data_IF_843015332044
#
_entry.id   IF_843015332044
#
_cell.length_a   1.000
_cell.length_b   1.000
_cell.length_c   1.000
_cell.angle_alpha   90.00
_cell.angle_beta   90.00
_cell.angle_gamma   90.00
#
_symmetry.space_group_name_H-M   'P 1'
#
loop_
_entity.id
_entity.type
_entity.pdbx_description
1 polymer ?
#
# COMPACT_ATOMS: atom_id res chain seq x y z
N UNK A 1 52.07 -10.90 1.99
CA UNK A 1 51.81 -10.09 3.36
C UNK A 1 52.08 -11.54 3.40
N UNK A 2 52.36 -11.57 5.12
CA UNK A 2 52.20 -12.72 6.07
C UNK A 2 50.80 -13.05 6.89
N UNK A 3 50.58 -14.40 7.31
CA UNK A 3 49.50 -15.44 8.23
C UNK A 3 49.19 -13.79 9.09
N UNK A 4 50.34 -13.26 9.80
CA UNK A 4 49.43 -12.37 11.07
C UNK A 4 49.05 -11.30 10.68
N UNK A 5 49.06 -10.87 9.56
CA UNK A 5 48.84 -9.45 8.36
C UNK A 5 47.38 -9.43 7.88
N UNK A 6 46.96 -11.06 7.90
CA UNK A 6 46.36 -11.47 6.92
C UNK A 6 45.32 -11.57 8.43
N UNK A 7 45.66 -11.70 9.57
CA UNK A 7 44.77 -12.29 11.28
C UNK A 7 44.66 -10.57 11.31
N UNK A 8 45.56 -9.38 10.69
CA UNK A 8 45.18 -8.15 11.64
C UNK A 8 44.30 -7.58 11.12
N UNK A 9 44.17 -7.73 9.71
CA UNK A 9 43.40 -7.37 8.41
C UNK A 9 41.87 -7.95 8.83
N UNK A 10 41.69 -9.31 9.33
CA UNK A 10 40.67 -9.68 9.53
C UNK A 10 39.99 -9.09 10.96
N UNK A 11 40.96 -9.32 11.50
CA UNK A 11 40.72 -7.98 13.63
C UNK A 11 40.05 -6.76 12.94
N UNK A 12 40.58 -5.86 12.00
CA UNK A 12 40.21 -4.50 12.39
C UNK A 12 38.87 -4.37 11.12
N UNK A 13 38.66 -5.45 10.13
CA UNK A 13 37.22 -5.45 9.81
C UNK A 13 36.14 -6.17 10.59
N UNK A 14 36.31 -7.01 11.40
CA UNK A 14 34.87 -7.21 12.44
C UNK A 14 34.82 -5.93 13.39
N UNK A 15 36.25 -5.39 13.77
CA UNK A 15 35.84 -4.02 14.34
C UNK A 15 35.43 -3.01 14.23
N UNK A 16 35.50 -2.66 12.29
CA UNK A 16 34.76 -1.89 11.85
C UNK A 16 32.90 -2.09 11.39
N UNK A 17 33.33 -3.30 11.22
CA UNK A 17 31.59 -4.24 11.23
C UNK A 17 30.84 -3.89 12.53
N UNK A 18 31.72 -3.98 13.75
CA UNK A 18 30.91 -3.68 15.04
C UNK A 18 30.89 -2.50 15.37
N UNK A 19 31.53 -1.51 14.90
CA UNK A 19 31.36 0.22 14.98
C UNK A 19 30.15 0.40 13.95
N UNK A 20 29.76 -0.19 12.71
CA UNK A 20 28.71 0.01 11.97
C UNK A 20 27.54 -0.34 12.56
N UNK A 21 27.35 -1.56 12.79
CA UNK A 21 26.37 -1.94 13.81
C UNK A 21 25.60 -0.89 15.04
N UNK A 22 27.32 -0.74 15.64
CA UNK A 22 26.86 0.29 17.05
C UNK A 22 26.32 1.93 16.48
N UNK A 23 26.76 1.97 15.24
CA UNK A 23 26.38 3.63 14.78
C UNK A 23 24.66 3.05 14.53
N UNK A 24 24.44 2.23 13.16
CA UNK A 24 23.23 2.24 13.09
C UNK A 24 22.41 1.93 13.93
N UNK A 25 22.25 1.30 15.13
CA UNK A 25 21.54 0.77 16.17
C UNK A 25 21.03 2.36 17.23
N UNK A 26 21.94 3.11 17.05
CA UNK A 26 22.30 4.61 17.62
C UNK A 26 21.23 5.72 16.53
N UNK A 27 21.43 5.04 15.16
CA UNK A 27 20.45 6.03 14.48
C UNK A 27 19.16 5.93 14.57
N UNK A 28 18.05 6.82 14.97
CA UNK A 28 17.01 6.36 15.14
C UNK A 28 15.66 6.24 14.05
N UNK A 29 16.07 6.51 12.87
CA UNK A 29 15.41 6.31 11.47
C UNK A 29 16.15 5.01 10.73
N UNK A 30 17.29 4.81 11.29
CA UNK A 30 17.46 3.04 10.91
C UNK A 30 17.27 1.78 11.75
N UNK A 31 16.71 1.18 11.00
CA UNK A 31 16.67 -0.56 12.12
C UNK A 31 17.69 -1.21 11.63
N UNK A 32 18.79 -1.93 12.57
CA UNK A 32 19.12 -2.93 12.27
C UNK A 32 18.46 -4.38 12.00
N UNK A 33 18.95 -5.08 11.09
CA UNK A 33 18.03 -6.18 10.72
C UNK A 33 19.37 -7.50 10.82
N UNK A 34 18.85 -8.48 11.70
CA UNK A 34 19.49 -10.39 12.15
C UNK A 34 20.32 -9.68 12.83
N UNK A 35 21.40 -10.97 12.98
CA UNK A 35 22.75 -11.32 13.30
C UNK A 35 23.45 -11.53 12.66
N UNK A 36 24.73 -10.64 12.57
CA UNK A 36 25.66 -10.20 11.72
C UNK A 36 26.45 -11.59 10.73
N UNK A 37 26.43 -11.44 9.63
CA UNK A 37 27.82 -12.24 9.53
C UNK A 37 28.78 -11.20 9.78
N UNK A 38 30.43 -12.14 10.02
CA UNK A 38 31.65 -11.73 9.88
C UNK A 38 31.85 -10.42 9.55
N UNK A 39 31.45 -9.99 8.45
CA UNK A 39 32.05 -8.93 7.68
C UNK A 39 30.41 -8.02 6.81
N UNK A 40 29.38 -7.77 7.60
CA UNK A 40 28.24 -7.60 7.03
C UNK A 40 27.24 -6.94 7.98
N UNK A 41 26.64 -5.94 7.56
CA UNK A 41 25.32 -5.59 8.52
C UNK A 41 24.26 -4.80 7.60
N UNK A 42 23.21 -5.16 7.99
CA UNK A 42 21.67 -5.24 7.21
C UNK A 42 20.86 -4.27 7.61
N UNK A 43 20.51 -3.34 7.07
CA UNK A 43 19.62 -2.02 7.99
C UNK A 43 18.31 -2.08 6.77
N UNK A 44 17.04 -1.28 7.14
CA UNK A 44 16.53 -0.56 6.38
C UNK A 44 16.29 0.83 6.96
N UNK A 45 15.70 1.78 6.40
CA UNK A 45 15.25 3.09 6.63
C UNK A 45 13.84 2.96 6.97
N UNK A 46 13.66 3.20 8.55
CA UNK A 46 12.10 3.23 9.16
C UNK A 46 12.10 4.37 9.82
N UNK A 47 11.81 5.84 9.23
CA UNK A 47 11.39 7.34 10.25
C UNK A 47 11.17 6.92 11.45
N UNK A 48 11.66 7.52 12.61
CA UNK A 48 11.49 7.29 14.42
C UNK A 48 10.45 7.19 14.64
N UNK A 49 9.54 8.35 13.47
CA UNK A 49 7.98 7.96 14.35
C UNK A 49 7.15 6.99 13.66
N UNK A 50 7.35 6.50 12.83
CA UNK A 50 6.95 5.17 12.18
C UNK A 50 7.36 3.90 13.58
N UNK A 51 8.29 3.80 14.07
CA UNK A 51 8.60 2.93 14.94
C UNK A 51 8.19 3.25 16.04
N UNK A 52 7.91 4.14 16.90
CA UNK A 52 7.68 4.45 18.02
C UNK A 52 6.29 3.95 17.96
N UNK A 53 5.55 4.29 16.98
CA UNK A 53 3.66 4.15 16.81
C UNK A 53 3.96 2.73 17.16
N UNK A 54 4.65 1.91 16.35
CA UNK A 54 4.37 0.25 16.30
C UNK A 54 4.71 -0.18 18.16
N UNK A 55 6.43 0.34 18.48
CA UNK A 55 6.37 0.38 19.85
C UNK A 55 5.44 0.41 20.85
N UNK A 56 4.95 1.51 20.63
CA UNK A 56 3.71 2.06 21.78
C UNK A 56 2.54 1.28 21.54
N UNK A 57 1.84 0.99 20.41
CA UNK A 57 0.94 0.01 19.93
C UNK A 57 1.18 -1.20 20.21
N UNK A 58 2.36 -2.21 20.59
CA UNK A 58 2.47 -3.39 20.14
C UNK A 58 2.58 -4.42 19.26
N UNK A 59 2.27 -3.50 18.59
CA UNK A 59 2.17 -3.78 16.26
C UNK A 59 3.18 -3.93 15.66
N UNK A 60 2.90 -4.85 14.83
CA UNK A 60 4.18 -5.01 13.93
C UNK A 60 3.46 -4.23 12.64
N UNK A 61 4.67 -4.48 11.37
CA UNK A 61 4.76 -3.85 9.98
C UNK A 61 3.57 -4.68 9.71
N UNK A 62 2.73 -4.31 8.94
CA UNK A 62 1.59 -5.22 8.38
C UNK A 62 2.18 -5.07 6.85
N UNK A 63 1.78 -6.07 6.23
CA UNK A 63 2.05 -6.52 4.65
C UNK A 63 2.54 -5.16 3.83
N UNK A 64 1.12 -3.88 3.99
CA UNK A 64 1.17 -3.08 3.24
C UNK A 64 1.86 -2.17 3.84
N UNK A 65 2.67 -1.82 4.95
CA UNK A 65 4.08 -1.00 5.28
C UNK A 65 5.36 -1.70 4.95
N UNK A 66 5.29 -3.01 4.79
CA UNK A 66 6.29 -3.56 4.81
C UNK A 66 6.84 -3.52 2.65
N UNK A 67 5.79 -3.38 2.15
CA UNK A 67 5.48 -3.12 0.59
C UNK A 67 6.06 -1.25 0.16
N UNK A 68 5.51 -0.12 1.11
CA UNK A 68 5.88 0.94 0.95
C UNK A 68 6.97 0.66 1.87
N UNK A 69 7.96 0.46 2.42
CA UNK A 69 9.33 0.27 3.11
C UNK A 69 10.17 -0.22 1.93
N UNK A 70 9.95 -1.76 1.22
CA UNK A 70 10.65 -2.25 0.13
C UNK A 70 10.21 -1.12 -1.20
N UNK A 71 9.71 -0.64 -1.39
CA UNK A 71 9.62 0.05 -2.63
C UNK A 71 10.95 1.48 -2.03
N UNK A 72 10.52 2.30 -1.19
CA UNK A 72 11.39 3.15 -0.49
C UNK A 72 12.83 2.87 -0.57
N UNK A 73 13.01 1.42 0.24
CA UNK A 73 14.46 0.99 0.51
C UNK A 73 14.92 0.61 -1.22
N UNK A 74 14.50 0.23 -2.09
CA UNK A 74 14.54 0.15 -3.79
C UNK A 74 15.04 1.26 -4.42
N UNK A 75 14.50 2.42 -4.31
CA UNK A 75 14.14 3.78 -4.74
C UNK A 75 15.50 4.21 -4.22
N UNK A 76 15.79 4.52 -2.60
CA UNK A 76 16.89 4.86 -1.72
C UNK A 76 18.22 4.25 -2.18
N UNK A 77 18.34 2.97 -2.88
CA UNK A 77 19.83 2.38 -2.80
C UNK A 77 19.81 2.69 -4.36
N UNK A 78 18.93 3.12 -5.34
CA UNK A 78 18.70 3.01 -6.81
C UNK A 78 19.74 4.21 -7.05
N UNK A 79 19.08 5.69 -5.68
CA UNK A 79 19.53 7.45 -5.82
C UNK A 79 20.62 7.48 -5.17
N UNK A 80 21.43 6.61 -4.33
CA UNK A 80 22.37 6.51 -3.45
C UNK A 80 23.42 6.44 -4.95
N UNK A 81 23.19 5.42 -5.46
CA UNK A 81 24.25 4.36 -6.64
C UNK A 81 24.30 5.71 -7.56
N UNK A 82 23.25 6.19 -8.12
CA UNK A 82 23.02 7.56 -9.24
C UNK A 82 23.59 8.25 -8.76
N UNK A 83 23.82 9.12 -7.22
CA UNK A 83 24.84 9.89 -7.26
C UNK A 83 25.92 9.83 -7.44
N UNK A 84 26.90 8.26 -7.22
CA UNK A 84 27.73 7.79 -7.44
C UNK A 84 29.10 8.47 -6.43
N UNK A 85 28.53 8.83 -4.72
CA UNK A 85 29.33 9.01 -3.95
C UNK A 85 29.40 7.75 -3.19
N UNK A 86 28.56 6.79 -3.29
CA UNK A 86 28.57 5.89 -2.12
C UNK A 86 27.95 4.90 -3.46
N UNK A 87 28.34 3.40 -2.74
CA UNK A 87 27.76 2.64 -3.27
C UNK A 87 26.81 1.64 -1.86
N UNK A 88 25.79 1.10 -1.44
CA UNK A 88 25.67 0.27 -0.44
C UNK A 88 24.62 -0.87 -1.28
N UNK A 89 24.76 -2.03 -0.83
CA UNK A 89 24.29 -3.00 -1.59
C UNK A 89 22.74 -3.72 -0.86
N UNK A 90 21.87 -3.85 -2.56
CA UNK A 90 20.42 -3.91 -1.69
C UNK A 90 19.99 -5.63 -2.45
N UNK A 91 19.16 -5.98 -1.38
CA UNK A 91 18.73 -7.66 -1.78
C UNK A 91 17.80 -7.59 -1.27
N UNK A 92 16.47 -8.88 -1.92
CA UNK A 92 15.79 -9.05 -1.28
C UNK A 92 15.59 -10.17 -0.62
N UNK A 93 15.15 -10.61 0.67
CA UNK A 93 15.49 -11.45 1.75
C UNK A 93 13.65 -11.92 1.99
N UNK A 94 13.25 -13.60 1.40
CA UNK A 94 12.31 -13.96 1.77
C UNK A 94 11.74 -13.78 3.27
N UNK A 95 12.38 -13.79 3.74
CA UNK A 95 12.53 -14.42 5.89
C UNK A 95 13.50 -13.30 6.73
N UNK A 96 13.57 -11.58 7.15
CA UNK A 96 14.12 -11.55 7.78
C UNK A 96 13.68 -10.97 9.25
N UNK A 97 13.22 -11.85 10.08
CA UNK A 97 12.54 -11.28 11.13
C UNK A 97 13.24 -10.23 12.19
N UNK A 98 12.46 -9.65 12.83
CA UNK A 98 13.01 -8.05 13.91
C UNK A 98 11.89 -8.61 14.50
N UNK A 99 12.68 -8.28 15.93
CA UNK A 99 11.74 -8.96 16.99
C UNK A 99 10.37 -7.80 17.01
N UNK A 100 10.46 -6.43 17.24
CA UNK A 100 9.62 -5.83 17.64
C UNK A 100 8.85 -5.06 16.13
N UNK A 101 9.58 -5.51 15.00
CA UNK A 101 9.10 -4.86 13.82
C UNK A 101 8.59 -5.69 12.68
N UNK A 102 9.08 -6.85 12.58
CA UNK A 102 8.86 -7.36 11.26
C UNK A 102 8.73 -8.86 11.75
N UNK A 103 7.76 -9.53 11.68
CA UNK A 103 7.08 -11.08 11.59
C UNK A 103 8.00 -12.01 10.52
N UNK A 104 8.14 -12.99 11.10
CA UNK A 104 8.95 -14.05 10.44
C UNK A 104 8.31 -14.49 9.28
N UNK A 105 8.91 -15.02 8.13
CA UNK A 105 8.29 -15.28 6.46
C UNK A 105 7.88 -13.83 5.73
N UNK A 106 8.07 -12.94 6.25
CA UNK A 106 8.02 -11.44 5.38
C UNK A 106 9.35 -11.43 4.65
N UNK A 107 8.91 -10.95 3.40
CA UNK A 107 9.73 -10.60 2.34
C UNK A 107 10.03 -8.92 2.88
N UNK A 108 11.12 -8.95 2.61
CA UNK A 108 11.95 -7.64 3.12
C UNK A 108 13.14 -7.35 2.22
N UNK A 109 12.66 -6.37 1.18
CA UNK A 109 14.45 -5.54 0.54
C UNK A 109 15.26 -4.85 1.65
N UNK A 110 16.47 -5.46 2.15
CA UNK A 110 17.06 -4.72 2.95
C UNK A 110 18.61 -3.87 2.48
N UNK A 111 18.98 -2.88 2.69
CA UNK A 111 20.37 -2.33 2.66
C UNK A 111 21.50 -3.15 3.64
N UNK A 112 22.26 -3.23 2.69
CA UNK A 112 23.86 -4.40 3.25
C UNK A 112 25.34 -3.27 2.83
N UNK A 113 25.67 -3.10 3.89
CA UNK A 113 27.07 -2.89 3.94
C UNK A 113 27.65 -4.24 3.65
N UNK A 114 28.77 -4.22 2.83
CA UNK A 114 29.98 -5.34 2.78
C UNK A 114 31.66 -4.32 3.33
N UNK A 115 32.12 -4.86 4.48
CA UNK A 115 32.90 -3.93 4.85
C UNK A 115 34.45 -4.67 4.03
N UNK A 116 34.89 -4.77 3.26
CA UNK A 116 36.32 -5.16 2.46
C UNK A 116 36.99 -4.18 2.14
N UNK A 117 37.05 -3.19 1.76
CA UNK A 117 37.97 -2.15 1.41
C UNK A 117 38.62 -1.83 2.56
N UNK A 118 40.34 -2.05 3.21
CA UNK A 118 41.22 -1.60 4.23
C UNK A 118 41.31 -0.26 3.96
N UNK A 119 40.66 0.66 2.98
CA UNK A 119 40.84 1.76 3.40
C UNK A 119 39.99 2.41 3.85
N UNK A 120 38.52 1.47 4.51
CA UNK A 120 37.72 2.35 4.66
C UNK A 120 37.38 2.47 6.15
N UNK A 121 37.15 3.95 6.58
CA UNK A 121 37.47 4.86 7.80
C UNK A 121 35.84 4.89 8.41
N UNK A 122 35.70 5.09 9.95
CA UNK A 122 34.87 5.26 10.60
C UNK A 122 33.58 6.41 9.76
N UNK A 123 34.64 7.41 9.53
CA UNK A 123 33.93 8.83 8.63
C UNK A 123 33.15 8.14 7.20
N UNK A 124 33.79 7.62 6.62
CA UNK A 124 33.24 7.24 5.48
C UNK A 124 31.70 6.31 5.73
N UNK A 125 31.50 5.40 6.84
CA UNK A 125 30.62 4.42 7.01
C UNK A 125 29.69 5.80 7.76
N UNK A 126 29.81 6.87 8.32
CA UNK A 126 28.91 7.53 9.05
C UNK A 126 28.47 8.54 8.13
N UNK A 127 29.22 9.08 7.01
CA UNK A 127 29.17 9.44 5.83
C UNK A 127 27.66 8.75 4.98
N UNK A 128 27.99 7.43 4.60
CA UNK A 128 26.82 6.79 4.23
C UNK A 128 25.46 6.79 4.75
N UNK A 129 26.01 6.15 6.37
CA UNK A 129 24.51 6.78 6.76
C UNK A 129 23.88 7.47 7.31
N UNK A 130 24.64 8.72 7.04
CA UNK A 130 24.09 10.50 6.79
C UNK A 130 22.82 10.17 5.54
N UNK A 131 23.48 10.03 4.55
CA UNK A 131 22.99 9.71 2.98
C UNK A 131 22.25 8.85 2.69
N UNK A 132 22.28 7.58 3.60
CA UNK A 132 20.70 6.71 4.15
C UNK A 132 20.04 7.49 4.73
N UNK A 133 19.78 8.30 5.53
CA UNK A 133 18.70 9.08 6.19
C UNK A 133 18.57 10.06 5.54
N UNK A 134 19.35 10.97 4.76
CA UNK A 134 18.66 11.91 3.96
C UNK A 134 18.08 11.62 2.99
N UNK A 135 18.48 10.27 2.53
CA UNK A 135 17.28 10.18 1.19
C UNK A 135 16.42 9.40 1.15
N UNK A 136 16.55 8.52 2.30
CA UNK A 136 15.39 7.88 3.64
C UNK A 136 14.24 8.79 3.52
N UNK A 137 14.65 9.91 3.94
CA UNK A 137 13.36 10.87 4.69
C UNK A 137 12.93 11.22 3.48
N UNK A 138 13.78 12.28 2.48
CA UNK A 138 13.44 12.73 1.18
C UNK A 138 12.13 12.03 0.27
N UNK A 139 12.82 10.45 0.07
CA UNK A 139 11.89 9.85 -0.47
C UNK A 139 10.55 9.71 0.18
N UNK A 140 10.47 9.40 1.54
CA UNK A 140 9.38 9.29 2.66
C UNK A 140 8.15 10.78 2.21
N UNK A 141 8.79 11.75 2.02
CA UNK A 141 8.17 12.81 2.08
C UNK A 141 7.62 12.59 0.58
N UNK A 142 8.32 12.49 -0.14
CA UNK A 142 7.99 12.41 -1.80
C UNK A 142 6.87 11.65 -2.28
N UNK A 143 7.26 10.50 -1.18
CA UNK A 143 6.06 9.13 -1.42
C UNK A 143 4.83 9.47 -0.98
N UNK A 144 4.79 11.07 -0.52
CA UNK A 144 3.85 11.48 0.52
C UNK A 144 3.06 10.52 1.48
N UNK A 145 3.98 10.18 2.04
CA UNK A 145 3.88 9.01 3.64
C UNK A 145 3.86 9.59 4.62
N UNK A 146 2.83 9.29 5.39
CA UNK A 146 2.47 9.70 6.34
C UNK A 146 2.37 8.55 7.82
N UNK A 147 2.91 8.98 9.00
CA UNK A 147 2.88 7.99 10.26
C UNK A 147 1.87 8.07 10.81
N UNK A 148 1.38 7.34 11.28
CA UNK A 148 0.08 7.09 12.57
C UNK A 148 0.38 7.59 13.63
N UNK A 149 0.00 8.24 14.16
CA UNK A 149 0.80 9.33 15.33
C UNK A 149 0.83 10.43 15.17
N UNK A 150 1.52 10.50 13.14
CA UNK A 150 2.14 12.38 13.41
C UNK A 150 0.60 13.20 14.12
N UNK A 151 1.10 14.49 15.02
CA UNK A 151 0.46 15.58 15.53
C UNK A 151 1.02 14.90 17.23
N UNK A 152 1.33 15.81 17.65
CA UNK A 152 1.77 16.46 18.97
C UNK A 152 0.79 16.36 20.14
N UNK A 153 0.02 15.13 20.25
CA UNK A 153 -0.95 15.06 21.11
C UNK A 153 -1.13 13.27 21.20
N UNK A 154 -1.61 13.14 22.64
CA UNK A 154 -2.09 11.63 22.74
C UNK A 154 -3.00 11.02 21.85
N UNK A 155 -2.90 9.98 20.97
CA UNK A 155 -4.07 9.45 19.91
C UNK A 155 -4.29 10.70 18.54
N UNK A 156 -3.53 11.50 18.58
CA UNK A 156 -3.69 12.28 17.24
C UNK A 156 -4.14 11.82 15.45
N UNK A 157 -3.25 10.95 15.74
CA UNK A 157 -3.78 10.52 13.60
C UNK A 157 -4.80 9.58 13.51
N UNK A 158 -5.34 8.96 14.51
CA UNK A 158 -6.48 8.06 14.71
C UNK A 158 -7.77 9.24 14.48
N UNK A 159 -7.24 10.44 15.24
CA UNK A 159 -8.24 11.64 15.33
C UNK A 159 -8.10 12.68 14.16
N UNK A 160 -7.12 12.58 13.32
CA UNK A 160 -6.88 13.11 11.94
C UNK A 160 -7.68 12.79 11.02
N UNK A 161 -7.58 11.11 10.50
CA UNK A 161 -8.51 10.02 9.80
C UNK A 161 -10.19 10.80 10.56
N UNK A 162 -10.42 10.76 11.51
CA UNK A 162 -11.43 10.33 11.78
C UNK A 162 -12.61 11.66 11.83
N UNK A 163 -11.29 12.84 12.01
CA UNK A 163 -11.97 14.60 11.46
C UNK A 163 -11.89 14.39 10.40
N UNK A 164 -10.78 14.18 9.10
CA UNK A 164 -11.66 13.69 7.58
C UNK A 164 -12.79 13.29 7.57
N UNK A 165 -12.64 12.01 7.57
CA UNK A 165 -14.24 11.25 7.58
C UNK A 165 -15.47 11.75 7.98
N UNK A 166 -15.16 12.81 9.64
CA UNK A 166 -16.61 13.82 10.17
C UNK A 166 -16.59 14.91 9.16
N UNK A 167 -15.86 15.40 8.87
CA UNK A 167 -15.60 16.54 7.67
C UNK A 167 -16.39 16.38 6.38
N UNK A 168 -16.02 15.30 5.93
CA UNK A 168 -16.50 15.02 4.85
C UNK A 168 -17.36 14.26 4.29
N UNK A 169 -18.11 13.92 6.01
CA UNK A 169 -18.86 13.24 6.04
C UNK A 169 -20.42 14.04 6.00
N UNK A 170 -20.17 15.02 6.92
CA UNK A 170 -20.50 16.65 7.02
C UNK A 170 -21.16 17.26 5.85
N UNK A 171 -20.41 17.67 4.76
CA UNK A 171 -19.72 18.01 3.78
C UNK A 171 -20.45 17.47 2.54
N UNK A 172 -20.67 16.22 2.65
CA UNK A 172 -21.62 15.41 1.31
C UNK A 172 -22.52 15.19 2.30
N UNK A 173 -23.31 15.12 2.91
CA UNK A 173 -24.77 15.54 3.42
C UNK A 173 -25.20 16.69 2.99
N UNK A 174 -24.61 17.74 3.09
CA UNK A 174 -24.61 18.92 3.05
C UNK A 174 -24.80 19.05 1.28
N UNK A 175 -24.28 18.81 0.62
CA UNK A 175 -24.09 18.03 -0.87
C UNK A 175 -25.47 17.85 -1.57
N UNK A 176 -25.66 16.91 -0.87
CA UNK A 176 -26.57 16.00 -1.71
C UNK A 176 -28.01 16.00 -0.96
N UNK A 177 -27.96 16.14 -0.16
CA UNK A 177 -29.27 16.64 0.99
C UNK A 177 -30.17 15.06 1.37
N UNK A 178 -31.38 15.10 0.17
CA UNK A 178 -31.86 13.75 0.13
C UNK A 178 -31.92 12.90 -0.68
N UNK A 179 -30.86 13.36 -1.84
CA UNK A 179 -30.69 12.40 -2.69
C UNK A 179 -29.94 11.49 -2.24
N UNK A 180 -30.20 10.46 -3.22
CA UNK A 180 -29.83 9.16 -1.92
C UNK A 180 -27.77 8.75 -2.97
N UNK A 181 -27.46 8.41 -2.15
CA UNK A 181 -25.50 8.63 -2.36
C UNK A 181 -24.74 7.36 -1.28
N UNK A 182 -24.30 7.35 -1.53
CA UNK A 182 -22.71 6.58 -0.84
C UNK A 182 -21.10 7.12 -1.28
N UNK A 183 -20.67 7.53 0.02
CA UNK A 183 -18.98 7.65 -0.03
C UNK A 183 -18.42 7.08 0.21
N UNK A 184 -17.26 6.26 -0.04
CA UNK A 184 -16.33 5.32 0.80
C UNK A 184 -15.05 5.96 0.22
N UNK A 185 -14.29 5.72 1.66
CA UNK A 185 -12.65 5.55 1.15
C UNK A 185 -12.15 3.92 1.08
N UNK A 186 -11.11 4.19 0.72
CA UNK A 186 -10.96 2.77 0.24
C UNK A 186 -9.43 2.36 -0.15
N UNK A 187 -8.88 1.14 -0.25
CA UNK A 187 -7.04 1.10 0.01
C UNK A 187 -6.74 0.74 1.14
N UNK A 188 -5.19 2.04 0.89
CA UNK A 188 -4.71 1.70 2.31
C UNK A 188 -5.41 2.47 3.63
N UNK A 189 -6.25 3.82 3.22
CA UNK A 189 -6.69 3.91 4.33
C UNK A 189 -8.24 3.41 5.15
N UNK A 190 -9.16 2.63 4.54
CA UNK A 190 -9.81 1.51 4.51
C UNK A 190 -9.47 0.52 6.03
N UNK A 191 -7.91 0.24 6.00
CA UNK A 191 -7.83 -0.52 6.73
C UNK A 191 -7.01 -0.04 8.26
N UNK A 192 -7.23 -0.09 9.08
CA UNK A 192 -7.32 0.60 10.64
C UNK A 192 -5.56 0.16 11.02
N UNK A 193 -5.02 -1.16 10.60
CA UNK A 193 -3.47 -1.46 10.91
C UNK A 193 -2.51 -0.97 9.87
N UNK A 194 -2.33 -0.30 9.12
CA UNK A 194 -1.27 0.44 8.55
C UNK A 194 -0.66 1.59 9.52
N UNK A 195 0.50 1.54 9.75
CA UNK A 195 1.47 2.64 10.69
C UNK A 195 1.78 3.59 9.22
N UNK A 196 1.91 3.19 8.06
CA UNK A 196 2.75 3.74 7.33
C UNK A 196 1.31 4.25 6.23
N UNK A 197 0.88 5.79 5.96
CA UNK A 197 -0.59 6.04 5.39
C UNK A 197 0.12 6.39 3.93
N UNK A 198 -0.62 6.05 3.12
CA UNK A 198 -0.24 6.92 1.91
C UNK A 198 -1.40 7.88 1.47
N UNK A 199 -1.86 8.31 0.17
CA UNK A 199 -2.70 8.86 -0.01
C UNK A 199 -4.37 8.36 -0.21
N UNK A 200 -5.23 9.57 0.61
CA UNK A 200 -6.59 9.16 0.47
C UNK A 200 -7.12 8.62 -0.65
N UNK A 201 -7.88 7.75 -0.94
CA UNK A 201 -8.95 7.37 -1.98
C UNK A 201 -10.31 7.31 -1.72
N UNK A 202 -11.13 8.11 -2.05
CA UNK A 202 -12.39 8.10 -2.32
C UNK A 202 -13.05 8.17 -3.68
N UNK A 203 -14.43 7.42 -3.40
CA UNK A 203 -15.06 7.23 -4.76
C UNK A 203 -16.75 7.62 -3.78
N UNK A 204 -17.17 8.20 -5.01
CA UNK A 204 -18.83 8.67 -4.63
C UNK A 204 -19.73 7.95 -5.31
N UNK A 205 -20.97 7.15 -4.79
CA UNK A 205 -21.86 6.71 -5.54
C UNK A 205 -23.16 7.64 -6.22
N UNK A 206 -23.64 8.05 -6.54
CA UNK A 206 -25.23 8.67 -6.39
C UNK A 206 -26.13 8.41 -7.99
N UNK A 207 -26.89 8.84 -7.80
CA UNK A 207 -28.01 8.57 -9.10
C UNK A 207 -27.40 9.64 -10.29
N UNK A 208 -26.80 11.10 -9.97
CA UNK A 208 -25.89 11.98 -11.35
C UNK A 208 -24.88 11.81 -10.69
N UNK A 209 -24.29 11.86 -11.95
CA UNK A 209 -22.56 12.80 -12.08
C UNK A 209 -22.78 14.00 -12.56
N UNK A 210 -23.28 14.82 -12.01
CA UNK A 210 -23.10 15.98 -12.73
C UNK A 210 -21.54 16.66 -12.76
N UNK A 211 -21.05 17.33 -13.93
CA UNK A 211 -19.69 18.31 -13.39
C UNK A 211 -19.03 18.78 -12.39
N UNK A 212 -20.04 19.95 -12.27
CA UNK A 212 -19.89 20.63 -11.51
C UNK A 212 -20.29 20.20 -9.48
N UNK A 213 -20.75 19.30 -9.76
CA UNK A 213 -20.95 18.21 -8.47
C UNK A 213 -19.82 17.57 -8.14
N UNK A 214 -18.81 16.50 -9.21
CA UNK A 214 -17.79 15.67 -9.20
C UNK A 214 -16.70 16.93 -8.84
N UNK A 215 -16.92 18.25 -9.34
CA UNK A 215 -15.84 19.51 -9.14
C UNK A 215 -15.88 19.95 -7.64
N UNK A 216 -17.08 20.36 -7.47
CA UNK A 216 -17.10 20.36 -5.85
C UNK A 216 -16.98 19.55 -5.13
N UNK A 217 -16.93 18.36 -5.34
CA UNK A 217 -16.75 17.20 -4.57
C UNK A 217 -14.98 16.96 -4.56
N UNK A 218 -14.18 17.69 -5.35
CA UNK A 218 -13.00 17.69 -5.81
C UNK A 218 -12.43 19.23 -4.69
N UNK A 219 -12.68 19.95 -4.72
CA UNK A 219 -12.31 20.78 -4.15
C UNK A 219 -12.70 21.21 -2.48
N UNK A 220 -13.57 20.31 -1.92
CA UNK A 220 -14.08 19.94 -0.11
C UNK A 220 -12.89 18.92 0.19
N UNK A 221 -12.71 17.79 -0.90
CA UNK A 221 -11.91 16.69 -0.81
C UNK A 221 -10.44 17.30 -0.70
N UNK A 222 -9.90 18.24 -1.24
CA UNK A 222 -9.06 18.84 -1.18
C UNK A 222 -8.74 19.82 -0.21
N UNK A 223 -9.57 20.50 0.30
CA UNK A 223 -9.45 21.56 1.15
C UNK A 223 -9.11 20.33 2.85
N UNK A 224 -10.01 19.65 2.79
CA UNK A 224 -10.24 18.77 3.98
C UNK A 224 -9.05 18.16 4.24
N UNK A 225 -8.72 17.24 3.58
CA UNK A 225 -7.22 16.67 3.55
C UNK A 225 -6.20 17.60 3.93
N UNK A 226 -6.23 18.62 3.10
CA UNK A 226 -4.67 19.94 3.24
C UNK A 226 -5.32 20.44 4.79
N UNK A 227 -6.30 20.70 5.04
CA UNK A 227 -6.38 21.67 6.42
C UNK A 227 -6.26 20.16 7.50
N UNK A 228 -6.06 18.98 7.67
CA UNK A 228 -5.85 18.00 8.33
C UNK A 228 -4.23 17.67 8.38
N UNK A 229 -3.76 17.81 7.31
CA UNK A 229 -2.14 17.91 7.12
C UNK A 229 -1.69 16.43 6.56
N UNK A 230 -2.55 16.31 5.13
CA UNK A 230 -2.61 15.09 4.71
C UNK A 230 -2.49 15.44 3.02
N UNK A 231 -1.57 14.75 1.88
CA UNK A 231 -1.47 14.52 0.85
C UNK A 231 -2.89 13.48 0.53
N UNK A 232 -2.96 14.58 -0.76
CA UNK A 232 -3.67 13.91 -1.99
C UNK A 232 -2.92 13.32 -3.66
N UNK A 233 -2.88 11.96 -4.01
CA UNK A 233 -2.08 11.66 -4.94
C UNK A 233 -3.24 12.48 -6.51
N UNK A 234 -2.13 13.67 -6.90
CA UNK A 234 -2.79 14.29 -8.02
C UNK A 234 -2.57 13.20 -8.81
N UNK A 235 -3.38 11.70 -9.03
CA UNK A 235 -2.98 11.36 -10.28
C UNK A 235 -4.28 12.07 -11.36
N UNK A 236 -3.61 12.63 -12.63
CA UNK A 236 -4.42 13.02 -13.51
C UNK A 236 -5.33 11.91 -13.88
N UNK A 237 -6.39 12.46 -13.54
CA UNK A 237 -7.97 11.20 -13.64
C UNK A 237 -8.76 11.15 -12.86
N UNK A 238 -8.41 12.20 -11.45
CA UNK A 238 -9.33 11.63 -10.60
C UNK A 238 -10.86 12.36 -10.39
N UNK A 239 -10.96 13.40 -11.71
CA UNK A 239 -12.34 13.71 -11.50
C UNK A 239 -13.20 12.88 -12.08
N UNK A 240 -13.12 11.95 -12.72
CA UNK A 240 -14.27 10.88 -13.19
C UNK A 240 -14.47 10.07 -12.12
N UNK A 241 -13.43 9.26 -11.09
CA UNK A 241 -12.95 8.37 -9.95
C UNK A 241 -13.70 8.52 -9.27
N UNK A 242 -14.14 9.94 -8.52
CA UNK A 242 -14.62 10.72 -7.50
C UNK A 242 -15.98 10.76 -7.44
N UNK A 243 -17.03 10.86 -8.31
CA UNK A 243 -18.54 10.83 -8.50
C UNK A 243 -18.57 9.78 -9.76
N UNK A 244 -19.53 8.70 -9.39
CA UNK A 244 -19.97 7.79 -10.19
C UNK A 244 -21.61 7.71 -10.19
N UNK A 245 -22.25 6.82 -10.95
CA UNK A 245 -23.29 6.96 -10.80
C UNK A 245 -23.74 5.63 -10.31
N UNK A 246 -24.86 5.24 -9.75
CA UNK A 246 -25.20 3.79 -9.16
C UNK A 246 -25.42 3.45 -10.21
N UNK A 247 -25.84 3.40 -11.59
CA UNK A 247 -25.82 2.87 -13.12
C UNK A 247 -24.87 2.22 -13.66
N UNK A 248 -23.68 3.19 -13.68
CA UNK A 248 -22.40 3.02 -13.83
C UNK A 248 -21.74 1.64 -13.43
N UNK A 249 -22.03 2.29 -11.84
CA UNK A 249 -21.45 0.76 -10.76
C UNK A 249 -22.30 -0.62 -10.43
N UNK A 250 -23.95 -0.37 -11.12
CA UNK A 250 -24.36 -1.59 -12.05
C UNK A 250 -23.51 -2.38 -12.47
N UNK A 251 -23.15 -1.84 -13.67
CA UNK A 251 -22.68 -1.71 -15.43
C UNK A 251 -20.90 -2.35 -14.76
N UNK A 252 -20.63 -2.18 -13.64
CA UNK A 252 -19.15 -1.97 -13.58
C UNK A 252 -19.24 -4.26 -12.82
N UNK A 253 -20.03 -3.50 -11.80
CA UNK A 253 -20.59 -4.83 -11.26
C UNK A 253 -20.58 -6.16 -12.13
N UNK A 254 -21.30 -6.21 -13.04
CA UNK A 254 -21.87 -6.88 -13.99
C UNK A 254 -20.89 -7.40 -14.91
N UNK A 255 -20.20 -6.55 -15.41
CA UNK A 255 -19.30 -6.25 -16.69
C UNK A 255 -18.15 -7.51 -16.33
N UNK A 256 -17.90 -7.62 -17.95
CA UNK A 256 -16.73 -8.83 -17.64
C UNK A 256 -15.98 -8.23 -17.69
N UNK A 257 -15.40 -7.35 -17.36
CA UNK A 257 -13.98 -6.49 -17.10
C UNK A 257 -13.68 -7.07 -15.00
N UNK A 258 -12.78 -7.44 -14.51
CA UNK A 258 -11.52 -7.46 -15.46
C UNK A 258 -11.59 -8.40 -16.58
N UNK A 259 -12.30 -9.63 -17.02
CA UNK A 259 -11.89 -9.52 -18.11
C UNK A 259 -12.64 -9.40 -19.42
N UNK A 260 -12.35 -9.67 -20.34
CA UNK A 260 -12.41 -9.16 -21.76
C UNK A 260 -13.44 -10.25 -22.45
N UNK A 261 -14.04 -9.94 -23.66
CA UNK A 261 -15.39 -10.87 -23.87
C UNK A 261 -14.74 -12.51 -24.36
N UNK A 262 -13.64 -12.41 -23.91
CA UNK A 262 -12.62 -14.42 -24.58
C UNK A 262 -12.24 -14.31 -23.66
N UNK A 263 -12.67 -14.16 -22.14
CA UNK A 263 -12.50 -14.61 -20.50
C UNK A 263 -11.09 -14.71 -20.41
N UNK A 264 -10.11 -13.52 -21.29
CA UNK A 264 -8.89 -13.16 -20.55
C UNK A 264 -9.11 -12.02 -19.61
N UNK A 265 -8.08 -11.90 -18.65
CA UNK A 265 -7.91 -10.22 -18.23
C UNK A 265 -7.25 -9.43 -19.26
N UNK A 266 -7.81 -8.29 -19.65
CA UNK A 266 -8.01 -7.50 -19.93
C UNK A 266 -6.42 -6.35 -20.24
N UNK A 267 -5.51 -6.22 -20.92
CA UNK A 267 -4.48 -5.81 -20.75
C UNK A 267 -4.60 -4.36 -20.54
N UNK A 268 -3.82 -3.51 -19.76
CA UNK A 268 -3.83 -1.95 -19.68
C UNK A 268 -2.93 -1.58 -20.85
N UNK A 269 -3.48 -1.04 -21.36
CA UNK A 269 -3.02 -0.23 -22.55
C UNK A 269 -2.79 1.55 -21.88
N UNK A 270 -1.93 1.76 -21.38
CA UNK A 270 -1.29 3.41 -20.62
C UNK A 270 -1.22 4.47 -22.13
N UNK A 271 -2.42 4.46 -23.16
CA UNK A 271 -2.95 5.79 -24.29
C UNK A 271 -3.86 6.31 -23.60
N UNK A 272 -3.46 7.42 -23.77
CA UNK A 272 -4.37 9.61 -23.73
C UNK A 272 -6.07 8.67 -23.58
N UNK A 273 -6.09 7.87 -24.30
CA UNK A 273 -7.42 7.49 -24.88
C UNK A 273 -7.86 6.43 -23.90
N UNK A 274 -7.27 5.53 -23.70
CA UNK A 274 -7.54 4.55 -22.97
C UNK A 274 -7.50 4.94 -21.39
N UNK A 275 -6.75 5.89 -20.78
CA UNK A 275 -6.93 6.09 -19.31
C UNK A 275 -8.12 7.15 -19.56
N UNK A 276 -8.65 7.77 -20.09
CA UNK A 276 -10.04 8.59 -20.36
C UNK A 276 -11.31 7.54 -21.19
N UNK A 277 -11.53 6.21 -21.10
CA UNK A 277 -12.17 5.34 -21.27
C UNK A 277 -13.58 5.16 -20.36
N UNK A 278 -14.67 4.77 -20.61
CA UNK A 278 -15.31 3.22 -19.14
C UNK A 278 -14.53 2.72 -18.87
N UNK A 279 -13.94 2.14 -19.92
CA UNK A 279 -13.47 0.48 -19.78
C UNK A 279 -12.44 0.28 -18.53
N UNK A 280 -11.52 1.34 -18.31
CA UNK A 280 -10.73 1.88 -17.31
C UNK A 280 -11.04 2.18 -16.10
N UNK A 281 -12.29 2.92 -15.94
CA UNK A 281 -13.01 3.63 -14.92
C UNK A 281 -14.23 2.36 -14.33
N UNK A 282 -14.38 1.07 -15.07
CA UNK A 282 -15.07 -0.17 -14.71
C UNK A 282 -14.20 -0.89 -13.72
N UNK A 283 -12.69 -0.68 -13.73
CA UNK A 283 -11.89 -1.74 -13.18
C UNK A 283 -11.80 -0.94 -11.58
N UNK A 284 -11.38 0.27 -11.00
CA UNK A 284 -11.28 0.79 -9.97
C UNK A 284 -12.88 0.44 -9.36
N UNK A 285 -13.87 0.60 -10.32
CA UNK A 285 -15.40 1.07 -8.87
C UNK A 285 -15.73 -0.68 -9.07
N UNK A 286 -15.20 -1.59 -9.97
CA UNK A 286 -15.02 -3.47 -9.46
C UNK A 286 -14.26 -3.23 -8.37
N UNK A 287 -13.02 -2.95 -8.32
CA UNK A 287 -12.21 -2.87 -7.33
C UNK A 287 -12.76 -2.53 -5.99
N UNK A 288 -13.22 -1.37 -6.33
CA UNK A 288 -13.85 -0.87 -4.97
C UNK A 288 -15.15 -1.67 -4.09
N UNK A 289 -16.18 -2.20 -5.07
CA UNK A 289 -16.88 -3.24 -4.70
C UNK A 289 -16.75 -4.27 -4.35
N UNK A 290 -15.63 -4.95 -4.63
CA UNK A 290 -15.03 -5.96 -4.84
C UNK A 290 -13.78 -6.49 -3.29
N UNK A 291 -13.49 -5.59 -2.86
CA UNK A 291 -12.35 -5.08 -2.06
C UNK A 291 -12.61 -4.49 -0.66
N UNK A 292 -12.23 -4.29 0.19
CA UNK A 292 -12.77 -3.68 1.86
C UNK A 292 -12.53 -2.59 1.52
N UNK A 293 -13.43 -1.75 1.74
CA UNK A 293 -14.18 -0.41 1.72
C UNK A 293 -14.20 0.26 2.95
N UNK A 294 -14.38 1.19 3.35
CA UNK A 294 -14.94 2.01 4.38
C UNK A 294 -16.04 3.07 4.05
N UNK A 295 -17.10 2.64 4.17
CA UNK A 295 -18.42 4.01 4.23
C UNK A 295 -18.29 4.74 5.21
N UNK A 296 -18.24 6.39 4.89
CA UNK A 296 -18.36 7.53 5.53
C UNK A 296 -19.75 8.22 5.35
N UNK A 297 -19.97 8.14 4.33
CA UNK A 297 -21.70 8.66 4.49
C UNK A 297 -22.30 8.13 3.46
N UNK A 298 -23.52 8.00 3.89
CA UNK A 298 -24.42 6.78 2.98
C UNK A 298 -26.00 7.65 3.25
N UNK A 299 -26.85 8.04 2.38
CA UNK A 299 -28.82 7.75 2.65
C UNK A 299 -28.68 6.31 2.61
N UNK A 300 -29.51 6.00 3.42
CA UNK A 300 -30.44 4.49 3.52
C UNK A 300 -30.35 4.08 2.36
N UNK A 301 -31.26 4.08 1.43
CA UNK A 301 -31.55 3.75 -0.21
C UNK A 301 -30.01 3.71 -0.68
N UNK A 302 -29.37 4.48 -0.78
CA UNK A 302 -27.58 4.51 -0.86
C UNK A 302 -26.90 3.18 -0.27
N UNK A 303 -26.92 3.36 0.50
CA UNK A 303 -26.19 2.26 1.65
C UNK A 303 -27.26 0.68 0.63
N UNK A 304 -28.53 0.77 1.00
CA UNK A 304 -28.65 -0.57 0.25
C UNK A 304 -28.74 -0.83 -0.72
N UNK A 305 -28.73 -0.72 -2.21
CA UNK A 305 -28.21 0.02 -3.19
C UNK A 305 -26.12 -0.79 -3.23
N UNK A 306 -25.95 0.05 -2.53
CA UNK A 306 -23.99 -0.83 -2.37
C UNK A 306 -24.22 -1.83 -2.06
N UNK A 307 -24.86 -2.29 -0.91
CA UNK A 307 -25.04 -3.76 -0.70
C UNK A 307 -25.18 -4.83 -1.64
N UNK A 308 -26.26 -4.32 -2.68
CA UNK A 308 -26.57 -4.96 -3.75
C UNK A 308 -25.52 -4.70 -5.04
N UNK A 309 -24.94 -3.88 -4.97
CA UNK A 309 -23.78 -3.89 -5.79
C UNK A 309 -22.36 -4.83 -5.38
N UNK A 310 -22.01 -4.52 -4.11
CA UNK A 310 -20.82 -5.47 -3.36
C UNK A 310 -21.27 -6.94 -3.84
N UNK A 311 -22.16 -7.38 -3.77
CA UNK A 311 -23.27 -8.87 -3.82
C UNK A 311 -22.60 -9.50 -4.93
N UNK A 312 -23.13 -7.99 -6.42
CA UNK A 312 -23.30 -8.63 -7.70
C UNK A 312 -21.61 -8.76 -7.86
N UNK A 313 -20.61 -7.57 -7.67
CA UNK A 313 -19.29 -7.77 -7.84
C UNK A 313 -18.51 -9.44 -7.12
N UNK A 314 -18.76 -9.08 -5.69
CA UNK A 314 -18.28 -10.57 -5.30
C UNK A 314 -19.04 -11.70 -6.20
N UNK A 315 -20.20 -12.06 -7.02
CA UNK A 315 -20.71 -13.22 -7.22
C UNK A 315 -20.07 -13.24 -8.56
N UNK A 316 -19.42 -12.06 -9.11
CA UNK A 316 -19.58 -11.61 -10.53
C UNK A 316 -17.48 -12.18 -10.48
N UNK A 317 -16.98 -11.81 -9.07
CA UNK A 317 -15.15 -11.99 -9.35
C UNK A 317 -15.65 -13.53 -9.24
N UNK A 318 -16.36 -14.65 -8.80
CA UNK A 318 -16.24 -15.27 -7.86
C UNK A 318 -16.12 -16.65 -9.32
N UNK A 319 -17.62 -15.83 -9.91
CA UNK A 319 -17.76 -16.83 -11.36
C UNK A 319 -16.39 -16.65 -12.77
N UNK A 320 -16.13 -15.63 -12.53
CA UNK A 320 -15.21 -15.30 -13.64
C UNK A 320 -13.69 -16.21 -12.97
N UNK A 321 -13.48 -16.34 -12.06
CA UNK A 321 -12.16 -17.21 -11.05
C UNK A 321 -12.22 -18.52 -11.48
N UNK A 322 -13.80 -18.55 -11.55
CA UNK A 322 -13.95 -20.56 -11.75
C UNK A 322 -13.81 -20.34 -13.32
N UNK A 323 -14.21 -19.37 -13.85
CA UNK A 323 -14.51 -20.01 -15.56
C UNK A 323 -12.78 -19.83 -16.04
N UNK A 324 -12.09 -19.32 -15.48
CA UNK A 324 -10.89 -18.90 -15.81
C UNK A 324 -9.42 -20.38 -14.87
N UNK A 325 -10.39 -20.68 -14.13
CA UNK A 325 -9.75 -22.07 -13.67
C UNK A 325 -9.92 -22.55 -14.48
N UNK A 326 -11.09 -23.28 -14.92
CA UNK A 326 -11.81 -24.66 -15.13
C UNK A 326 -12.24 -24.91 -14.63
N UNK A 327 -12.93 -24.75 -13.42
CA UNK A 327 -12.83 -25.36 -12.10
C UNK A 327 -14.65 -25.67 -12.01
N UNK A 328 -15.37 -26.69 -11.45
CA UNK A 328 -16.50 -26.91 -11.09
C UNK A 328 -16.80 -26.61 -9.35
N UNK A 329 -15.51 -27.06 -9.16
CA UNK A 329 -15.31 -26.87 -7.35
C UNK A 329 -13.86 -26.11 -6.87
N UNK A 330 -13.83 -24.43 -7.12
CA UNK A 330 -12.54 -23.84 -6.44
C UNK A 330 -12.37 -24.08 -5.43
N UNK A 331 -11.32 -24.33 -4.32
CA UNK A 331 -10.94 -24.48 -3.03
C UNK A 331 -11.11 -22.58 -2.71
N UNK A 332 -10.61 -22.31 -1.51
CA UNK A 332 -10.73 -20.66 -1.51
C UNK A 332 -9.05 -20.71 -1.61
N UNK A 333 -8.26 -21.83 -1.18
CA UNK A 333 -7.05 -21.16 -1.62
C UNK A 333 -6.39 -21.22 -2.93
N UNK A 334 -7.23 -22.42 -3.75
CA UNK A 334 -6.97 -21.96 -5.47
C UNK A 334 -7.23 -20.64 -5.72
N UNK A 335 -8.91 -20.44 -5.01
CA UNK A 335 -9.39 -19.10 -5.90
C UNK A 335 -8.35 -18.01 -5.28
N UNK A 336 -8.26 -17.92 -4.02
CA UNK A 336 -6.97 -16.88 -3.54
C UNK A 336 -5.59 -16.35 -4.41
N UNK A 337 -5.02 -18.12 -4.76
CA UNK A 337 -4.36 -17.64 -5.85
C UNK A 337 -4.41 -17.10 -7.42
N UNK A 338 -5.63 -17.71 -7.64
CA UNK A 338 -6.20 -16.70 -9.17
C UNK A 338 -6.61 -16.00 -8.94
N UNK A 339 -7.67 -15.25 -8.03
CA UNK A 339 -7.41 -14.14 -8.01
C UNK A 339 -6.16 -12.99 -7.64
N UNK A 340 -5.11 -13.58 -7.12
CA UNK A 340 -3.82 -12.52 -7.22
C UNK A 340 -3.23 -12.56 -8.23
N UNK A 341 -3.16 -13.49 -8.78
CA UNK A 341 -2.08 -13.73 -10.38
C UNK A 341 -2.82 -15.53 -11.16
N UNK A 342 -2.18 -15.17 -12.45
CA UNK A 342 -2.17 -16.13 -13.79
C UNK A 342 -0.53 -16.18 -13.72
N UNK A 343 0.01 -16.46 -12.77
CA UNK A 343 1.40 -16.73 -13.23
C UNK A 343 2.54 -15.60 -13.59
N UNK A 344 2.09 -14.67 -15.21
CA UNK A 344 2.41 -14.02 -15.79
C UNK A 344 2.03 -12.48 -15.85
N UNK A 345 0.95 -12.13 -14.89
CA UNK A 345 0.81 -10.41 -13.90
C UNK A 345 0.76 -11.06 -12.91
N UNK A 346 0.35 -10.29 -12.26
CA UNK A 346 -0.07 -10.31 -10.64
C UNK A 346 -0.52 -8.69 -10.47
N UNK A 347 -1.38 -8.73 -9.09
CA UNK A 347 -1.70 -7.35 -8.69
C UNK A 347 -2.33 -6.22 -9.62
N UNK A 348 -2.11 -5.39 -9.07
CA UNK A 348 -2.50 -3.87 -10.17
C UNK A 348 -2.59 -4.29 -12.10
N UNK A 349 -1.98 -5.24 -12.59
CA UNK A 349 -1.57 -5.65 -13.73
C UNK A 349 -2.57 -6.94 -14.11
N UNK A 350 -3.17 -7.48 -13.18
CA UNK A 350 -4.09 -8.39 -13.02
C UNK A 350 -5.71 -8.55 -12.42
N UNK A 351 -6.10 -8.44 -11.91
CA UNK A 351 -7.72 -8.39 -11.17
C UNK A 351 -7.77 -7.44 -9.95
N UNK A 352 -5.71 -6.70 -9.66
CA UNK A 352 -6.35 -5.36 -8.92
C UNK A 352 -5.86 -6.41 -7.57
N UNK A 353 -5.80 -7.47 -7.07
CA UNK A 353 -5.73 -7.98 -5.95
C UNK A 353 -4.49 -8.26 -5.69
N UNK A 354 -3.56 -7.64 -4.53
CA UNK A 354 -2.20 -7.63 -4.25
C UNK A 354 -2.00 -9.05 -3.57
N UNK A 355 -0.78 -9.65 -3.17
CA UNK A 355 -0.40 -10.77 -3.18
C UNK A 355 -0.28 -10.68 -1.08
N UNK A 356 -1.47 -10.05 -0.57
CA UNK A 356 -0.96 -9.95 0.94
C UNK A 356 -1.95 -10.78 1.65
N UNK A 357 -1.46 -10.80 2.92
CA UNK A 357 -2.42 -11.57 3.42
C UNK A 357 -3.78 -11.37 4.06
N UNK A 358 -4.05 -9.87 4.15
CA UNK A 358 -4.98 -9.73 4.48
C UNK A 358 -6.01 -9.00 3.39
N UNK A 359 -5.56 -9.28 1.94
CA UNK A 359 -5.90 -9.17 0.87
C UNK A 359 -6.64 -10.99 0.61
N UNK A 360 -6.08 -11.92 1.19
CA UNK A 360 -6.44 -13.21 1.06
C UNK A 360 -7.74 -13.55 2.18
N UNK A 361 -7.56 -13.21 2.90
CA UNK A 361 -8.75 -13.22 3.83
C UNK A 361 -9.99 -12.57 3.54
N UNK A 362 -9.86 -11.38 2.90
CA UNK A 362 -10.81 -10.87 2.51
C UNK A 362 -11.36 -11.73 1.02
N UNK A 363 -10.56 -11.88 0.24
CA UNK A 363 -11.17 -13.12 -0.87
C UNK A 363 -11.87 -14.37 -0.22
N UNK A 364 -11.33 -14.89 0.75
CA UNK A 364 -11.70 -16.02 1.41
C UNK A 364 -13.11 -16.01 2.24
N UNK A 365 -13.38 -14.55 2.89
CA UNK A 365 -14.63 -14.10 2.80
C UNK A 365 -15.79 -13.93 1.72
N UNK A 366 -15.40 -13.60 0.37
CA UNK A 366 -15.89 -13.32 -0.60
C UNK A 366 -16.62 -14.49 -0.99
N UNK A 367 -15.66 -15.64 -1.28
CA UNK A 367 -15.51 -16.90 -1.74
C UNK A 367 -16.80 -17.63 -0.81
N UNK A 368 -16.75 -17.51 0.24
CA UNK A 368 -17.39 -18.34 1.60
C UNK A 368 -19.17 -17.51 1.54
N UNK A 369 -19.07 -16.45 1.42
CA UNK A 369 -20.32 -16.02 1.48
C UNK A 369 -21.06 -16.02 0.04
N UNK A 370 -20.42 -16.10 -1.12
CA UNK A 370 -21.15 -16.54 -2.25
C UNK A 370 -21.59 -17.64 -2.24
N UNK A 371 -20.56 -18.67 -1.98
CA UNK A 371 -21.20 -20.25 -1.60
C UNK A 371 -21.95 -20.47 -1.09
N UNK A 372 -22.14 -20.09 0.21
CA UNK A 372 -23.34 -20.70 1.10
C UNK A 372 -24.91 -19.26 1.15
N UNK A 373 -24.97 -17.99 0.19
CA UNK A 373 -25.89 -16.80 0.33
C UNK A 373 -26.43 -17.76 -1.61
N UNK A 374 -28.04 -18.35 -0.61
CA UNK A 374 -28.61 -19.12 -2.01
C UNK A 374 -28.60 -17.74 -3.23
N UNK A 375 -29.29 -18.01 -4.43
CA UNK A 375 -29.76 -17.24 -5.25
C UNK A 375 -31.68 -16.74 -5.05
N UNK A 376 -31.55 -15.71 -4.65
CA UNK A 376 -33.10 -15.43 -4.72
C UNK A 376 -33.68 -14.88 -6.31
#
# INVERSE_FOLDING_TARGET
MGKEQLGQMIDQRLGLTDRIRSEVDRRPNLVLLGGTGINSCMMIYVPTRVQKHFVEHKIRLSDADLEKINKLTVQLQDDIRQDGSYYIHGLSLESCPHENLIEPDKKLFVLRTLNGNPRSSKSHIMNLLDKVEEVGEALFRDGEYFCMGDGDEEGSFTSHIARVRKKLSRKLFELFGEKDFVAMVYGSFARCNNAIISNIDLMVFGNAAEPSQSQYILSIFRSIVHEEGLSINVEVSTHRKLLVTFKFANEAAESESPLDGVEHVSSIHKTGEYLESDEILKRPVFNVLATPNRVIAASPVGYDILRGLETKASRKLVGAIRQLGELENITVDKFGKLAISNGDRSGKKYLGHKSRQDVRETLRTIVYEVQYTPLE
#
